data_IF_489631374657
#
_entry.id   IF_489631374657
#
_cell.length_a   1.000
_cell.length_b   1.000
_cell.length_c   1.000
_cell.angle_alpha   90.00
_cell.angle_beta   90.00
_cell.angle_gamma   90.00
#
_symmetry.space_group_name_H-M   'P 1'
#
loop_
_entity.id
_entity.type
_entity.pdbx_description
1 polymer ?
#
# COMPACT_ATOMS: atom_id res chain seq x y z
N UNK A 1 22.72 -3.86 -13.99
CA UNK A 1 21.44 -4.34 -15.23
C UNK A 1 20.74 -2.84 -14.46
N UNK A 2 20.48 -2.34 -16.14
CA UNK A 2 19.97 -1.15 -16.49
C UNK A 2 18.38 -1.71 -16.35
N UNK A 3 17.77 -0.30 -16.01
CA UNK A 3 15.91 -0.21 -16.18
C UNK A 3 15.56 -0.95 -17.78
N UNK A 4 15.99 -0.30 -19.06
CA UNK A 4 15.55 -0.83 -20.20
C UNK A 4 15.97 -2.51 -20.46
N UNK A 5 17.28 -3.26 -19.93
CA UNK A 5 17.07 -4.50 -20.02
C UNK A 5 16.38 -4.92 -18.90
N UNK A 6 16.32 -5.13 -17.95
CA UNK A 6 14.92 -5.68 -17.05
C UNK A 6 13.44 -5.49 -17.86
N UNK A 7 13.23 -4.56 -18.32
CA UNK A 7 12.06 -4.54 -19.63
C UNK A 7 11.66 -5.64 -20.29
N UNK A 8 13.30 -5.45 -20.97
CA UNK A 8 13.23 -6.63 -22.27
C UNK A 8 13.27 -7.97 -21.69
N UNK A 9 13.49 -8.19 -20.48
CA UNK A 9 13.76 -9.66 -20.21
C UNK A 9 12.63 -10.06 -19.41
N UNK A 10 11.49 -8.79 -19.22
CA UNK A 10 9.91 -9.32 -18.80
C UNK A 10 9.34 -9.19 -19.78
N UNK A 11 9.59 -8.76 -20.71
CA UNK A 11 9.11 -9.23 -22.22
C UNK A 11 9.34 -10.30 -22.87
N UNK A 12 10.71 -11.14 -22.58
CA UNK A 12 10.64 -12.88 -22.79
C UNK A 12 10.12 -13.30 -22.06
N UNK A 13 9.69 -13.39 -21.23
CA UNK A 13 9.23 -14.65 -20.32
C UNK A 13 7.81 -15.07 -20.64
N UNK A 14 7.52 -16.06 -20.78
CA UNK A 14 6.79 -17.09 -20.77
C UNK A 14 5.08 -16.26 -19.51
N UNK A 15 3.97 -16.51 -20.24
CA UNK A 15 2.69 -15.60 -19.45
C UNK A 15 2.72 -16.23 -18.16
N UNK A 16 3.26 -17.60 -18.04
CA UNK A 16 3.09 -17.96 -16.44
C UNK A 16 4.55 -17.12 -15.44
N UNK A 17 5.26 -16.98 -15.79
CA UNK A 17 6.02 -16.33 -15.54
C UNK A 17 5.84 -15.06 -15.10
N UNK A 18 5.44 -14.82 -16.04
CA UNK A 18 5.12 -12.85 -16.37
C UNK A 18 3.90 -13.14 -14.90
N UNK A 19 2.79 -13.66 -14.63
CA UNK A 19 1.48 -13.65 -13.85
C UNK A 19 2.33 -14.05 -12.09
N UNK A 20 3.23 -14.77 -12.20
CA UNK A 20 4.43 -15.18 -11.23
C UNK A 20 4.89 -13.92 -10.64
N UNK A 21 5.23 -13.20 -11.64
CA UNK A 21 6.30 -11.59 -11.10
C UNK A 21 5.31 -10.94 -10.54
N UNK A 22 3.76 -10.64 -11.48
CA UNK A 22 3.31 -9.70 -11.18
C UNK A 22 2.85 -9.77 -9.85
N UNK A 23 2.17 -11.36 -9.11
CA UNK A 23 2.08 -11.54 -7.85
C UNK A 23 2.62 -11.28 -7.06
N UNK A 24 4.26 -11.18 -7.20
CA UNK A 24 5.18 -11.25 -6.22
C UNK A 24 5.38 -9.54 -6.51
N UNK A 25 5.13 -9.10 -7.18
CA UNK A 25 5.57 -7.08 -6.98
C UNK A 25 4.24 -7.10 -6.34
N UNK A 26 3.53 -7.47 -6.66
CA UNK A 26 1.99 -6.70 -5.66
C UNK A 26 2.39 -7.18 -4.61
N UNK A 27 3.03 -8.34 -3.66
CA UNK A 27 3.11 -8.77 -2.44
C UNK A 27 4.03 -8.16 -1.99
N UNK A 28 5.17 -7.33 -2.42
CA UNK A 28 6.39 -6.93 -2.02
C UNK A 28 5.85 -5.21 -1.50
N UNK A 29 4.76 -4.64 -2.59
CA UNK A 29 4.15 -3.44 -2.87
C UNK A 29 3.00 -3.22 -1.34
N UNK A 30 2.21 -4.81 -1.11
CA UNK A 30 1.41 -4.76 -0.05
C UNK A 30 1.98 -4.35 1.36
N UNK A 31 3.58 -5.39 1.34
CA UNK A 31 4.30 -5.52 2.93
C UNK A 31 4.57 -3.82 2.85
N UNK A 32 5.19 -3.15 2.13
CA UNK A 32 5.25 -1.72 1.95
C UNK A 32 4.44 -0.89 2.60
N UNK A 33 3.63 -1.30 2.51
CA UNK A 33 2.34 -0.54 2.87
C UNK A 33 1.50 -0.82 3.80
N UNK A 34 1.89 -2.02 4.14
CA UNK A 34 1.32 -2.53 5.62
C UNK A 34 2.39 -1.68 6.60
N UNK A 35 3.67 -1.85 6.18
CA UNK A 35 4.57 -1.36 6.99
C UNK A 35 4.70 0.37 7.57
N UNK A 36 4.77 0.98 5.99
CA UNK A 36 3.95 2.75 6.03
C UNK A 36 2.99 3.14 6.98
N UNK A 37 1.71 2.12 6.83
CA UNK A 37 0.64 2.22 7.60
C UNK A 37 0.44 1.69 9.63
N UNK A 38 1.61 0.84 9.37
CA UNK A 38 2.02 0.29 10.75
C UNK A 38 2.96 1.76 11.63
N UNK A 39 3.71 2.13 10.62
CA UNK A 39 4.77 3.70 11.11
C UNK A 39 3.44 4.62 11.53
N UNK A 40 2.82 4.99 10.29
CA UNK A 40 1.91 6.68 10.22
C UNK A 40 1.24 6.56 11.25
N UNK A 41 0.45 5.25 11.75
CA UNK A 41 -0.55 4.88 12.62
C UNK A 41 -0.48 4.41 14.24
N UNK A 42 1.16 4.72 14.82
CA UNK A 42 2.31 4.63 15.92
C UNK A 42 1.86 5.41 16.32
N UNK A 43 2.33 5.34 18.00
CA UNK A 43 2.48 6.68 19.01
C UNK A 43 2.91 7.94 18.66
N UNK A 44 2.59 9.27 18.27
CA UNK A 44 2.90 10.19 17.57
C UNK A 44 3.69 9.96 15.95
N UNK A 45 3.05 9.11 15.10
CA UNK A 45 3.39 8.92 13.73
C UNK A 45 2.58 10.13 12.94
N UNK A 46 2.57 9.94 11.85
CA UNK A 46 1.95 11.38 10.96
C UNK A 46 0.60 10.82 10.74
N UNK A 47 -0.15 9.91 11.14
CA UNK A 47 -1.15 8.99 10.99
C UNK A 47 -2.09 10.21 12.09
N UNK A 48 -1.63 10.60 13.22
CA UNK A 48 -2.36 10.74 14.59
C UNK A 48 -3.22 12.21 14.41
N UNK A 49 -2.89 13.30 13.78
CA UNK A 49 -3.97 14.06 13.41
C UNK A 49 -4.95 13.71 12.48
N UNK A 50 -4.52 12.46 11.47
CA UNK A 50 -5.64 11.85 11.07
C UNK A 50 -6.87 11.35 12.17
N UNK A 51 -6.64 10.28 13.04
CA UNK A 51 -7.04 10.03 13.92
C UNK A 51 -8.09 11.62 15.19
N UNK A 52 -7.02 12.24 15.05
CA UNK A 52 -7.95 13.26 15.96
C UNK A 52 -9.13 13.81 15.17
N UNK A 53 -8.96 14.01 13.77
CA UNK A 53 -10.06 14.73 13.03
C UNK A 53 -11.17 13.76 12.71
N UNK A 54 -10.63 12.82 12.64
CA UNK A 54 -12.08 11.39 12.57
C UNK A 54 -12.77 11.39 13.61
N UNK A 55 -12.35 11.10 14.86
CA UNK A 55 -12.18 10.92 16.04
C UNK A 55 -13.52 12.26 16.65
N UNK A 56 -13.30 13.53 16.29
CA UNK A 56 -13.86 14.52 16.44
C UNK A 56 -15.07 14.47 15.33
N UNK A 57 -15.03 14.05 13.97
CA UNK A 57 -16.16 14.13 13.26
C UNK A 57 -17.40 12.52 13.62
N UNK A 58 -17.08 11.76 14.39
CA UNK A 58 -17.94 10.98 15.34
C UNK A 58 -18.19 11.40 16.28
N UNK A 59 -18.01 12.07 16.96
CA UNK A 59 -18.38 13.06 17.94
C UNK A 59 -19.37 13.90 17.64
N UNK A 60 -19.09 14.99 16.57
CA UNK A 60 -20.56 15.27 15.78
C UNK A 60 -21.47 14.76 14.84
N UNK A 61 -21.17 13.40 14.80
CA UNK A 61 -22.45 12.73 14.43
C UNK A 61 -22.10 12.86 12.74
N UNK A 62 -20.96 13.05 12.27
CA UNK A 62 -20.70 13.48 10.87
C UNK A 62 -19.66 12.48 10.43
N UNK A 63 -20.25 11.17 10.98
CA UNK A 63 -19.84 9.77 10.40
C UNK A 63 -20.56 9.18 9.71
N UNK A 64 -20.41 8.43 8.37
CA UNK A 64 -21.55 7.62 8.24
C UNK A 64 -20.49 5.81 7.75
N UNK A 65 -21.20 4.69 9.06
CA UNK A 65 -20.50 3.42 9.49
C UNK A 65 -20.43 3.41 7.64
N UNK A 66 -19.37 2.46 7.66
CA UNK A 66 -19.18 1.32 6.37
C UNK A 66 -20.07 0.22 6.94
N UNK A 67 -21.61 0.26 6.17
CA UNK A 67 -22.44 -0.78 6.17
C UNK A 67 -21.86 -1.76 4.85
#
# INVERSE_FOLDING_TARGET
MTLPAIKSAIEGLPEEEKEALITWLLSRDREEWDKQISEDFSPGGGGTSLLEEVDEAIDRGDFKPLG
#
